data_IF_529103186303
#
_entry.id   IF_529103186303
#
_cell.length_a   1.000
_cell.length_b   1.000
_cell.length_c   1.000
_cell.angle_alpha   90.00
_cell.angle_beta   90.00
_cell.angle_gamma   90.00
#
_symmetry.space_group_name_H-M   'P 1'
#
loop_
_entity.id
_entity.type
_entity.pdbx_description
1 polymer ?
#
# COMPACT_ATOMS: atom_id res chain seq x y z
N UNK A 1 56.58 51.29 -46.76
CA UNK A 1 56.87 49.93 -45.73
C UNK A 1 56.06 49.83 -45.09
N UNK A 2 55.30 48.42 -45.43
CA UNK A 2 53.71 47.98 -44.62
C UNK A 2 54.80 46.64 -44.34
N UNK A 3 55.04 46.53 -43.18
CA UNK A 3 54.75 45.34 -42.17
C UNK A 3 53.50 44.16 -42.33
N UNK A 4 53.35 43.30 -42.60
CA UNK A 4 52.14 42.20 -42.73
C UNK A 4 52.04 41.49 -41.65
N UNK A 5 51.46 41.35 -40.42
CA UNK A 5 51.56 40.86 -39.55
C UNK A 5 50.58 39.44 -39.70
N UNK A 6 51.20 38.05 -39.87
CA UNK A 6 50.09 37.02 -40.25
C UNK A 6 50.26 36.86 -38.74
N UNK A 7 48.31 36.43 -38.74
CA UNK A 7 48.06 35.90 -37.76
C UNK A 7 47.74 34.55 -37.72
N UNK A 8 48.33 33.27 -36.91
CA UNK A 8 48.11 32.15 -36.75
C UNK A 8 47.16 31.43 -36.29
N UNK A 9 45.75 31.30 -36.53
CA UNK A 9 44.74 30.66 -35.53
C UNK A 9 45.13 29.31 -35.22
N UNK A 10 44.91 28.87 -34.19
CA UNK A 10 44.96 27.53 -33.52
C UNK A 10 43.77 27.13 -33.87
N UNK A 11 43.07 26.55 -34.29
CA UNK A 11 41.81 25.23 -34.11
C UNK A 11 42.16 24.48 -33.15
N UNK A 12 42.09 24.31 -31.71
CA UNK A 12 42.24 23.24 -31.34
C UNK A 12 40.50 22.35 -30.95
N UNK A 13 40.71 21.18 -31.58
CA UNK A 13 39.74 20.15 -31.93
C UNK A 13 39.20 19.31 -30.37
N UNK A 14 38.31 19.67 -29.70
CA UNK A 14 38.18 19.16 -28.76
C UNK A 14 37.64 17.56 -29.27
N UNK A 15 38.13 16.78 -28.71
CA UNK A 15 37.67 15.60 -28.88
C UNK A 15 36.61 15.14 -27.08
N UNK A 16 35.32 15.43 -27.48
CA UNK A 16 34.68 14.75 -26.68
C UNK A 16 34.59 13.64 -26.80
N UNK A 17 35.32 12.53 -26.12
CA UNK A 17 34.96 10.95 -26.16
C UNK A 17 34.13 10.69 -25.17
N UNK A 18 32.86 10.22 -26.10
CA UNK A 18 31.94 9.69 -25.57
C UNK A 18 32.26 7.89 -24.94
N UNK A 19 32.40 8.42 -23.68
CA UNK A 19 32.43 6.80 -22.83
C UNK A 19 31.45 5.92 -22.79
N UNK A 20 31.60 4.80 -23.09
CA UNK A 20 30.63 3.59 -23.06
C UNK A 20 29.93 3.94 -22.05
N UNK A 21 28.72 3.96 -22.55
CA UNK A 21 27.15 4.35 -21.50
C UNK A 21 27.18 2.74 -20.90
N UNK A 22 27.43 3.14 -19.63
CA UNK A 22 27.38 1.47 -18.97
C UNK A 22 25.55 1.14 -19.08
N UNK A 23 25.03 0.09 -19.95
CA UNK A 23 24.07 -0.27 -19.97
C UNK A 23 23.85 -0.89 -18.51
N UNK A 24 22.72 -0.13 -17.52
CA UNK A 24 22.23 -0.61 -16.80
C UNK A 24 21.42 -1.78 -16.33
N UNK A 25 22.18 -2.41 -16.23
CA UNK A 25 20.93 -4.18 -16.51
C UNK A 25 19.50 -3.78 -16.17
N UNK A 26 18.42 -4.10 -17.37
CA UNK A 26 17.41 -3.72 -16.66
C UNK A 26 16.39 -4.18 -15.88
N UNK A 27 16.18 -3.86 -15.17
CA UNK A 27 15.82 -4.39 -13.73
C UNK A 27 14.62 -5.73 -14.23
N UNK A 28 14.62 -7.26 -13.37
CA UNK A 28 13.94 -7.95 -14.56
C UNK A 28 12.61 -8.19 -14.02
N UNK A 29 11.91 -7.50 -12.93
CA UNK A 29 10.45 -6.98 -12.77
C UNK A 29 9.70 -5.98 -12.93
N UNK A 30 8.89 -5.51 -12.67
CA UNK A 30 7.90 -4.23 -12.75
C UNK A 30 7.42 -4.56 -11.44
N UNK A 31 7.13 -3.18 -11.04
CA UNK A 31 5.91 -3.45 -9.69
C UNK A 31 4.49 -3.46 -10.03
N UNK A 32 3.78 -4.69 -9.22
CA UNK A 32 2.58 -4.49 -9.23
C UNK A 32 1.80 -4.00 -8.27
N UNK A 33 0.84 -4.68 -7.24
CA UNK A 33 -0.28 -4.41 -6.73
C UNK A 33 0.74 -3.98 -5.02
N UNK A 34 0.20 -3.54 -4.39
CA UNK A 34 0.55 -3.68 -2.78
C UNK A 34 -0.44 -4.28 -1.88
N UNK A 35 -0.42 -5.80 -1.46
CA UNK A 35 -1.00 -5.97 -0.32
C UNK A 35 -1.11 -5.99 0.93
N UNK A 36 -1.29 -5.91 1.92
CA UNK A 36 -1.91 -5.92 3.13
C UNK A 36 -2.41 -6.92 3.60
N UNK A 37 -1.64 -7.75 4.23
CA UNK A 37 -2.35 -8.83 5.54
C UNK A 37 -1.85 -8.66 6.94
N UNK A 38 -3.22 -8.33 7.44
CA UNK A 38 -3.28 -8.27 8.62
C UNK A 38 -3.42 -9.46 9.32
N UNK A 39 -2.70 -10.09 10.32
CA UNK A 39 -3.16 -11.32 11.07
C UNK A 39 -3.42 -11.06 12.40
N UNK A 40 -4.74 -11.63 12.38
CA UNK A 40 -6.16 -11.35 13.66
C UNK A 40 -6.37 -12.59 14.48
N UNK A 41 -6.15 -12.18 15.82
CA UNK A 41 -6.97 -13.19 16.75
C UNK A 41 -8.05 -12.70 17.03
N UNK A 42 -9.20 -13.19 17.20
CA UNK A 42 -10.22 -13.34 17.77
C UNK A 42 -10.48 -13.39 19.31
N UNK A 43 -10.93 -12.45 20.19
CA UNK A 43 -10.88 -12.89 21.43
C UNK A 43 -11.73 -14.21 21.99
N UNK A 44 -11.94 -15.16 22.36
CA UNK A 44 -12.83 -16.26 22.94
C UNK A 44 -13.80 -15.85 23.21
N UNK A 45 -14.44 -16.84 22.16
CA UNK A 45 -15.86 -16.87 21.74
C UNK A 45 -16.88 -16.12 21.13
N UNK A 46 -15.95 -14.86 20.42
CA UNK A 46 -15.90 -13.72 19.90
C UNK A 46 -15.69 -13.72 18.29
N UNK A 47 -15.41 -14.93 17.31
CA UNK A 47 -15.41 -15.12 16.32
C UNK A 47 -16.28 -14.94 15.35
N UNK A 48 -17.38 -15.57 15.60
CA UNK A 48 -18.57 -15.43 15.00
C UNK A 48 -19.58 -13.89 15.17
N UNK A 49 -18.88 -13.19 16.56
CA UNK A 49 -19.38 -11.70 16.51
C UNK A 49 -18.37 -10.80 15.54
N UNK A 50 -16.98 -10.94 15.79
CA UNK A 50 -16.23 -10.49 14.77
C UNK A 50 -16.67 -10.58 13.07
N UNK A 51 -16.59 -12.04 12.86
CA UNK A 51 -17.28 -11.67 11.35
C UNK A 51 -18.48 -10.98 10.92
N UNK A 52 -19.89 -11.35 11.89
CA UNK A 52 -20.77 -10.11 11.81
C UNK A 52 -20.38 -8.90 11.40
N UNK A 53 -19.08 -8.08 12.45
CA UNK A 53 -18.91 -6.78 12.30
C UNK A 53 -17.96 -6.42 10.75
N UNK A 54 -17.74 -7.61 10.41
CA UNK A 54 -16.85 -7.46 8.89
C UNK A 54 -18.02 -7.54 7.56
N UNK A 55 -18.94 -8.75 7.88
CA UNK A 55 -20.34 -8.41 7.26
C UNK A 55 -20.59 -7.34 7.19
N UNK A 56 -20.78 -6.44 8.42
CA UNK A 56 -21.37 -5.40 8.02
C UNK A 56 -21.01 -4.34 7.90
N UNK A 57 -20.88 -3.07 9.09
CA UNK A 57 -20.01 -2.02 8.85
C UNK A 57 -18.97 -2.19 8.50
N UNK A 58 -18.21 -3.27 8.63
CA UNK A 58 -16.64 -3.35 7.95
C UNK A 58 -16.59 -3.20 6.44
N UNK A 59 -17.65 -4.09 5.84
CA UNK A 59 -17.76 -4.13 4.26
C UNK A 59 -18.06 -3.14 3.79
N UNK A 60 -19.08 -2.26 4.31
CA UNK A 60 -19.59 -1.17 3.91
C UNK A 60 -18.45 0.06 4.15
N UNK A 61 -17.22 0.21 4.85
CA UNK A 61 -16.22 0.68 4.40
C UNK A 61 -15.55 0.63 3.43
N UNK A 62 -15.18 -0.55 3.18
CA UNK A 62 -14.14 -1.56 2.22
C UNK A 62 -15.11 -0.67 0.74
N UNK A 63 -16.18 -1.37 0.85
CA UNK A 63 -16.94 -1.14 -0.54
C UNK A 63 -16.97 0.40 -1.03
N UNK A 64 -17.06 1.25 -0.12
CA UNK A 64 -17.02 2.45 -0.41
C UNK A 64 -15.87 3.03 -0.66
N UNK A 65 -14.57 2.26 0.20
CA UNK A 65 -13.07 3.11 -0.28
C UNK A 65 -12.99 2.28 -1.68
N UNK A 66 -13.19 0.81 -2.07
CA UNK A 66 -13.18 0.08 -3.26
C UNK A 66 -13.61 1.20 -4.45
N UNK A 67 -15.31 1.69 -4.40
CA UNK A 67 -15.88 2.67 -5.28
C UNK A 67 -14.87 4.03 -5.42
N UNK A 68 -13.75 4.33 -4.40
CA UNK A 68 -13.25 5.46 -4.80
C UNK A 68 -12.03 5.18 -5.66
N UNK A 69 -11.53 3.76 -5.67
CA UNK A 69 -10.55 3.32 -5.81
C UNK A 69 -8.79 3.70 -4.83
N UNK A 70 -9.38 3.82 -3.85
CA UNK A 70 -8.91 3.42 -2.52
C UNK A 70 -8.31 2.23 -2.11
N UNK A 71 -9.11 0.95 -2.45
CA UNK A 71 -8.74 -0.18 -2.17
C UNK A 71 -8.87 -0.91 -3.57
N UNK A 72 -8.06 -2.01 -4.32
CA UNK A 72 -8.54 -2.80 -5.35
C UNK A 72 -9.65 -3.62 -5.06
N UNK A 73 -8.96 -4.57 -3.93
CA UNK A 73 -9.82 -5.94 -3.83
C UNK A 73 -9.34 -6.10 -1.61
N UNK A 74 -10.41 -6.48 -1.39
CA UNK A 74 -10.29 -6.99 -0.12
C UNK A 74 -10.84 -8.32 0.26
N UNK A 75 -10.15 -9.51 1.52
CA UNK A 75 -10.63 -10.72 1.24
C UNK A 75 -10.51 -11.14 2.82
N UNK A 76 -11.46 -12.24 3.26
CA UNK A 76 -11.37 -12.63 4.52
C UNK A 76 -10.20 -14.44 4.35
N UNK A 77 -9.46 -14.74 5.51
CA UNK A 77 -9.43 -15.97 5.56
C UNK A 77 -9.05 -16.63 7.07
N UNK A 78 -10.17 -18.05 7.14
CA UNK A 78 -9.99 -18.27 8.17
C UNK A 78 -8.65 -19.31 8.21
N UNK A 79 -8.06 -19.48 9.31
CA UNK A 79 -7.13 -19.97 9.66
C UNK A 79 -6.95 -20.66 10.60
N UNK A 80 -6.86 -22.26 10.70
CA UNK A 80 -6.89 -22.70 12.12
C UNK A 80 -5.83 -22.78 12.56
N UNK A 81 -5.58 -21.92 13.73
CA UNK A 81 -4.75 -21.77 14.34
C UNK A 81 -3.69 -23.40 14.99
N UNK A 82 -2.39 -23.38 14.73
CA UNK A 82 -1.46 -24.04 15.57
C UNK A 82 -1.30 -23.89 16.91
N UNK A 83 -1.60 -23.06 17.36
CA UNK A 83 -1.28 -22.33 19.01
C UNK A 83 -2.25 -21.27 19.10
N UNK A 84 -2.50 -21.04 20.62
CA UNK A 84 -3.05 -20.07 20.99
C UNK A 84 -2.51 -18.69 20.90
N UNK A 85 -1.50 -18.62 20.42
CA UNK A 85 -1.07 -17.38 19.90
C UNK A 85 -1.00 -16.92 18.26
N UNK A 86 -1.41 -18.15 17.19
CA UNK A 86 -1.51 -18.07 16.03
C UNK A 86 -2.63 -16.93 15.77
N UNK A 87 -2.73 -16.31 14.49
CA UNK A 87 -3.91 -16.00 14.13
C UNK A 87 -5.21 -17.10 13.59
N UNK A 88 -6.53 -16.36 14.17
CA UNK A 88 -7.45 -17.52 13.46
C UNK A 88 -8.27 -16.75 11.84
N UNK A 89 -7.74 -15.40 11.68
CA UNK A 89 -8.23 -14.97 10.75
C UNK A 89 -7.11 -14.39 10.16
N UNK A 90 -7.09 -14.06 8.71
CA UNK A 90 -6.42 -12.81 7.74
C UNK A 90 -7.53 -12.00 7.28
N UNK A 91 -6.88 -10.39 7.60
CA UNK A 91 -7.54 -9.81 6.63
C UNK A 91 -6.81 -9.16 5.44
N UNK A 92 -6.98 -9.40 4.34
CA UNK A 92 -6.23 -9.17 2.86
C UNK A 92 -6.33 -7.81 2.43
N UNK A 93 -5.95 -6.76 2.16
CA UNK A 93 -6.75 -5.29 1.36
C UNK A 93 -5.50 -5.42 0.13
N UNK A 94 -5.86 -5.12 -0.83
CA UNK A 94 -5.07 -4.92 -2.12
C UNK A 94 -5.33 -3.31 -2.33
N UNK A 95 -4.23 -2.84 -2.41
CA UNK A 95 -4.06 -1.54 -3.05
C UNK A 95 -3.47 -1.20 -4.42
N UNK A 96 -3.62 -0.38 -5.73
CA UNK A 96 -3.14 -0.30 -6.44
C UNK A 96 -1.66 0.42 -6.63
N UNK A 97 -1.10 1.11 -5.68
CA UNK A 97 0.01 0.87 -5.43
C UNK A 97 0.60 1.86 -4.19
N UNK A 98 2.10 2.37 -4.10
CA UNK A 98 2.37 2.91 -2.16
C UNK A 98 1.82 4.64 -2.48
N UNK A 99 1.08 4.67 -4.10
CA UNK A 99 0.77 6.67 -3.68
C UNK A 99 -0.12 6.41 -2.75
N UNK A 100 -1.58 5.53 -2.96
CA UNK A 100 -2.61 5.77 -2.64
C UNK A 100 -2.30 5.97 -0.84
N UNK A 101 -1.78 6.02 -0.21
CA UNK A 101 -1.35 5.65 1.15
C UNK A 101 -1.27 7.96 1.53
N UNK A 102 -1.49 8.30 0.28
CA UNK A 102 -0.55 9.48 0.68
C UNK A 102 -2.21 10.46 1.02
N UNK A 103 -2.87 10.89 2.26
CA UNK A 103 -3.72 11.34 2.35
C UNK A 103 -4.77 10.06 2.55
N UNK A 104 -4.47 8.57 3.03
CA UNK A 104 -5.16 8.07 3.42
C UNK A 104 -6.43 7.95 4.30
N UNK A 105 -5.41 8.69 5.25
CA UNK A 105 -6.43 8.42 6.73
C UNK A 105 -7.54 9.32 6.74
N UNK A 106 -7.50 10.39 6.35
CA UNK A 106 -8.17 11.18 5.96
C UNK A 106 -9.25 10.80 5.32
N UNK A 107 -9.14 10.46 3.85
CA UNK A 107 -10.46 9.89 3.10
C UNK A 107 -10.84 8.70 4.11
N UNK A 108 -10.00 7.68 4.81
CA UNK A 108 -10.86 6.62 5.14
C UNK A 108 -11.24 7.07 6.32
N UNK A 109 -11.33 7.68 7.20
CA UNK A 109 -12.25 8.30 8.09
C UNK A 109 -13.16 9.61 7.65
N UNK A 110 -12.68 10.10 6.58
CA UNK A 110 -14.30 10.41 5.77
C UNK A 110 -15.46 9.32 5.66
N UNK A 111 -15.06 8.26 4.97
CA UNK A 111 -15.94 7.17 4.79
C UNK A 111 -16.29 6.43 5.78
N UNK A 112 -15.61 6.33 7.00
CA UNK A 112 -16.41 5.64 8.34
C UNK A 112 -17.19 6.21 8.95
N UNK A 113 -17.11 7.32 9.20
CA UNK A 113 -17.69 8.81 9.25
C UNK A 113 -19.14 8.73 8.72
N UNK A 114 -19.12 8.77 7.20
CA UNK A 114 -20.46 8.35 6.34
C UNK A 114 -20.87 6.98 6.64
N UNK A 115 -20.29 5.89 6.50
CA UNK A 115 -20.76 4.75 7.39
C UNK A 115 -21.83 4.77 8.72
N UNK A 116 -21.01 5.35 9.96
CA UNK A 116 -21.09 5.49 11.38
C UNK A 116 -22.52 6.25 11.46
N UNK A 117 -22.32 7.18 10.85
CA UNK A 117 -23.06 8.69 10.94
C UNK A 117 -22.42 9.88 11.88
N UNK A 118 -21.46 9.77 12.11
CA UNK A 118 -20.64 10.71 12.95
C UNK A 118 -18.77 10.24 13.48
N UNK A 119 -18.36 11.38 13.66
CA UNK A 119 -16.65 10.73 14.13
C UNK A 119 -16.73 10.03 15.35
N UNK A 120 -18.10 10.85 16.34
CA UNK A 120 -17.45 10.06 17.78
C UNK A 120 -18.32 8.19 17.34
N UNK A 121 -19.52 7.92 16.72
CA UNK A 121 -19.97 6.47 16.52
C UNK A 121 -18.75 5.95 15.53
N UNK A 122 -18.17 6.47 15.03
CA UNK A 122 -16.89 5.89 14.40
C UNK A 122 -15.78 5.25 15.00
N UNK A 123 -15.38 6.36 16.20
CA UNK A 123 -14.21 6.14 17.00
C UNK A 123 -15.27 5.14 18.23
N UNK A 124 -16.29 5.16 18.60
CA UNK A 124 -17.10 4.53 19.63
C UNK A 124 -16.85 2.83 18.98
N UNK A 125 -16.45 2.84 17.28
CA UNK A 125 -16.91 1.75 16.66
C UNK A 125 -15.58 0.47 17.23
N UNK A 126 -14.74 1.65 16.65
CA UNK A 126 -13.25 1.26 16.84
C UNK A 126 -13.10 0.69 18.00
N UNK A 127 -13.10 1.45 19.26
CA UNK A 127 -13.37 0.30 20.85
C UNK A 127 -13.59 -0.91 20.70
N UNK A 128 -14.76 -0.45 20.20
CA UNK A 128 -16.03 -1.85 20.51
C UNK A 128 -15.25 -3.25 19.47
N UNK A 129 -14.84 -2.97 18.45
CA UNK A 129 -14.10 -3.79 17.85
C UNK A 129 -12.81 -4.58 18.13
N UNK A 130 -11.90 -3.85 19.13
CA UNK A 130 -10.86 -4.00 19.53
C UNK A 130 -11.33 -4.88 21.28
N UNK A 131 -12.40 -5.34 21.64
CA UNK A 131 -12.83 -5.96 22.45
C UNK A 131 -13.20 -7.53 21.67
N UNK A 132 -13.47 -7.31 20.34
CA UNK A 132 -13.56 -8.45 19.92
C UNK A 132 -12.39 -9.51 18.95
N UNK A 133 -11.09 -8.70 18.80
CA UNK A 133 -9.88 -9.29 17.97
C UNK A 133 -9.05 -8.86 18.90
N UNK A 134 -7.39 -9.01 18.82
CA UNK A 134 -6.46 -8.33 18.91
C UNK A 134 -5.60 -8.37 17.15
N UNK A 135 -5.04 -7.91 17.06
CA UNK A 135 -4.34 -7.64 16.02
C UNK A 135 -3.16 -7.68 16.25
N UNK A 136 -2.47 -9.13 15.43
CA UNK A 136 -0.77 -10.00 16.11
C UNK A 136 -0.55 -9.02 15.12
N UNK A 137 -0.24 -8.63 14.01
CA UNK A 137 0.36 -7.79 13.53
C UNK A 137 -0.03 -7.30 11.65
N UNK A 138 0.37 -6.56 10.92
CA UNK A 138 0.20 -6.59 9.53
C UNK A 138 1.65 -6.39 8.84
N UNK A 139 1.38 -7.01 7.72
CA UNK A 139 2.65 -6.71 7.02
C UNK A 139 2.24 -6.42 5.40
N UNK A 140 2.98 -5.37 5.15
CA UNK A 140 2.76 -4.64 3.60
C UNK A 140 3.57 -5.20 2.47
N UNK A 141 3.19 -6.00 1.63
CA UNK A 141 3.77 -6.77 0.65
C UNK A 141 3.39 -5.56 -1.07
N UNK A 142 4.43 -6.23 -1.94
CA UNK A 142 4.77 -5.71 -3.05
C UNK A 142 4.41 -6.43 -3.78
N UNK A 143 3.65 -6.85 -5.20
CA UNK A 143 3.84 -7.89 -6.06
C UNK A 143 5.05 -7.60 -6.97
N UNK A 144 5.79 -8.25 -6.90
CA UNK A 144 6.79 -8.22 -8.20
C UNK A 144 6.04 -9.49 -9.44
N UNK A 145 6.18 -8.33 -10.59
CA UNK A 145 5.58 -9.01 -11.83
C UNK A 145 7.03 -9.47 -12.61
N UNK A 146 7.64 -10.45 -12.55
CA UNK A 146 8.92 -11.08 -13.43
C UNK A 146 8.65 -11.03 -15.13
N UNK A 147 9.24 -10.63 -15.96
CA UNK A 147 9.64 -10.11 -17.08
C UNK A 147 10.22 -11.51 -18.11
#
# INVERSE_FOLDING_TARGET
MLKTISRLAAVSLLFFGAGPALSQDAVPYTEGVVVDVSSIRTEPGQFNAYLRYLAGPYRKIMDEAKAQGLVTDYSFYAVQPRSPSDPDLYLVTTYPNFAVFDGMSDKMDAISTKVWGSMSASEQAEVDREKLRKVLGSELVRELKLK
#
